data_IF_632014135244
#
_entry.id   IF_632014135244
#
_cell.length_a   1.000
_cell.length_b   1.000
_cell.length_c   1.000
_cell.angle_alpha   90.00
_cell.angle_beta   90.00
_cell.angle_gamma   90.00
#
_symmetry.space_group_name_H-M   'P 1'
#
loop_
_entity.id
_entity.type
_entity.pdbx_description
1 polymer ?
#
# COMPACT_ATOMS: atom_id res chain seq x y z
N UNK A 1 -14.82 11.75 -17.88
CA UNK A 1 -13.88 10.76 -18.09
C UNK A 1 -14.17 10.09 -16.57
N UNK A 2 -14.41 8.43 -16.66
CA UNK A 2 -14.40 7.91 -15.51
C UNK A 2 -12.74 6.70 -15.57
N UNK A 3 -11.90 6.84 -14.32
CA UNK A 3 -10.94 6.17 -14.39
C UNK A 3 -11.45 5.21 -13.75
N UNK A 4 -11.07 3.61 -14.05
CA UNK A 4 -11.56 2.63 -13.89
C UNK A 4 -10.43 2.05 -13.09
N UNK A 5 -10.03 1.47 -12.27
CA UNK A 5 -9.23 0.34 -11.71
C UNK A 5 -9.16 -0.77 -11.81
N UNK A 6 -8.55 -1.47 -13.65
CA UNK A 6 -8.51 -3.02 -13.37
C UNK A 6 -7.49 -3.71 -13.14
N UNK A 7 -6.61 -3.48 -12.45
CA UNK A 7 -5.50 -4.06 -12.00
C UNK A 7 -5.69 -4.65 -10.38
N UNK A 8 -5.70 -5.94 -10.65
CA UNK A 8 -5.85 -6.44 -8.69
C UNK A 8 -4.92 -6.11 -7.42
N UNK A 9 -3.71 -6.02 -8.09
CA UNK A 9 -2.84 -5.46 -6.88
C UNK A 9 -2.93 -3.86 -6.77
N UNK A 10 -3.63 -3.02 -7.69
CA UNK A 10 -3.79 -1.58 -7.73
C UNK A 10 -4.96 -1.72 -6.55
N UNK A 11 -6.10 -2.72 -6.87
CA UNK A 11 -7.37 -2.57 -6.11
C UNK A 11 -6.87 -3.26 -4.81
N UNK A 12 -6.02 -3.89 -4.56
CA UNK A 12 -5.90 -4.56 -2.80
C UNK A 12 -4.84 -3.32 -2.41
N UNK A 13 -3.77 -2.50 -3.16
CA UNK A 13 -3.58 -1.69 -2.56
C UNK A 13 -4.37 -0.16 -2.28
N UNK A 14 -5.21 0.20 -2.91
CA UNK A 14 -5.78 1.08 -2.58
C UNK A 14 -7.30 0.87 -1.23
N UNK A 15 -7.54 -0.69 -1.16
CA UNK A 15 -8.40 -1.10 -0.33
C UNK A 15 -7.44 -1.12 1.41
N UNK A 16 -6.14 -1.03 1.12
CA UNK A 16 -5.55 -1.03 2.15
C UNK A 16 -5.15 -0.25 3.21
N UNK A 17 -4.95 1.07 1.73
CA UNK A 17 -4.85 2.58 2.34
C UNK A 17 -6.40 3.18 2.34
N UNK A 18 -7.25 2.74 2.25
CA UNK A 18 -8.26 3.05 2.55
C UNK A 18 -8.67 2.66 4.37
N UNK A 19 -8.73 1.14 4.33
CA UNK A 19 -8.48 0.49 5.72
C UNK A 19 -7.85 1.05 6.87
N UNK A 20 -6.18 2.15 6.52
CA UNK A 20 -5.85 2.31 7.37
C UNK A 20 -5.65 3.87 7.52
N UNK A 21 -6.26 4.37 6.58
CA UNK A 21 -6.94 5.37 6.79
C UNK A 21 -8.39 5.71 7.96
N UNK A 22 -9.12 4.79 7.72
CA UNK A 22 -10.37 4.57 8.49
C UNK A 22 -9.64 4.26 9.91
N UNK A 23 -8.54 3.31 10.23
CA UNK A 23 -7.93 3.26 11.70
C UNK A 23 -7.53 4.79 11.69
N UNK A 24 -6.69 5.35 11.32
CA UNK A 24 -6.32 6.70 11.71
C UNK A 24 -7.57 7.69 12.27
N UNK A 25 -8.81 7.68 11.10
CA UNK A 25 -9.88 8.49 11.91
C UNK A 25 -10.55 7.88 12.90
N UNK A 26 -10.83 6.73 13.25
CA UNK A 26 -11.17 5.52 14.42
C UNK A 26 -10.39 6.57 15.59
N UNK A 27 -8.73 5.98 15.05
CA UNK A 27 -8.15 6.89 16.52
C UNK A 27 -8.31 8.31 16.98
N UNK A 28 -8.82 9.13 15.70
CA UNK A 28 -8.17 10.44 16.07
C UNK A 28 -10.12 10.77 16.58
N UNK A 29 -10.73 10.23 16.22
CA UNK A 29 -12.27 10.56 17.25
C UNK A 29 -12.34 9.32 18.54
N UNK A 30 -11.36 8.81 18.76
CA UNK A 30 -10.85 7.79 20.17
C UNK A 30 -9.79 8.73 21.06
N UNK A 31 -9.45 9.97 20.25
CA UNK A 31 -8.53 10.95 21.02
C UNK A 31 -6.63 10.48 21.36
N UNK A 32 -6.55 9.39 20.32
CA UNK A 32 -5.23 8.76 20.23
C UNK A 32 -4.12 10.13 19.62
N UNK A 33 -3.06 9.78 20.42
CA UNK A 33 -1.84 10.52 20.15
C UNK A 33 -1.54 10.61 18.78
N UNK A 34 -0.54 11.37 18.30
CA UNK A 34 -0.03 11.81 17.15
C UNK A 34 0.74 10.70 16.51
N UNK A 35 1.43 10.41 17.30
CA UNK A 35 2.26 9.22 17.41
C UNK A 35 1.57 8.17 16.96
N UNK A 36 0.75 7.46 17.92
CA UNK A 36 -0.19 6.71 17.77
C UNK A 36 -1.10 6.52 15.97
N UNK A 37 -1.32 7.81 15.50
CA UNK A 37 -2.04 8.08 14.22
C UNK A 37 -0.96 7.98 12.94
N UNK A 38 0.43 8.13 13.14
CA UNK A 38 1.59 8.71 12.98
C UNK A 38 1.53 7.08 12.06
N UNK A 39 1.45 6.13 12.87
CA UNK A 39 1.65 4.29 12.17
C UNK A 39 0.81 4.16 11.31
N UNK A 40 -0.64 4.74 11.35
CA UNK A 40 -1.68 4.47 9.91
C UNK A 40 -1.44 4.73 8.93
N UNK A 41 -1.15 6.33 9.03
CA UNK A 41 -0.55 7.37 8.23
C UNK A 41 0.56 6.48 7.41
N UNK A 42 1.61 6.34 7.69
CA UNK A 42 2.60 5.35 7.19
C UNK A 42 2.27 4.05 6.32
N UNK A 43 1.27 3.36 7.10
CA UNK A 43 0.81 2.26 6.09
C UNK A 43 0.10 2.90 4.98
N UNK A 44 -0.84 3.55 5.36
CA UNK A 44 -1.45 4.22 3.69
C UNK A 44 -0.64 4.84 2.80
N UNK A 45 0.57 5.42 2.99
CA UNK A 45 1.64 6.03 2.23
C UNK A 45 2.18 4.96 1.67
N UNK A 46 2.62 4.01 2.60
CA UNK A 46 3.20 2.74 2.01
C UNK A 46 2.67 2.01 0.87
N UNK A 47 1.06 1.66 1.04
CA UNK A 47 -0.06 1.03 0.11
C UNK A 47 -0.07 1.87 -0.88
N UNK A 48 -0.21 3.39 -1.26
CA UNK A 48 -0.09 4.00 -2.35
C UNK A 48 1.32 3.69 -2.99
N UNK A 49 2.35 4.09 -2.03
CA UNK A 49 3.61 3.60 -2.91
C UNK A 49 3.61 2.44 -4.10
N UNK A 50 3.05 1.77 -3.46
CA UNK A 50 2.93 0.17 -3.75
C UNK A 50 2.49 0.56 -5.41
N UNK A 51 1.29 1.46 -5.81
CA UNK A 51 0.87 1.42 -6.74
C UNK A 51 1.55 2.69 -7.53
N UNK A 52 2.55 3.15 -6.70
CA UNK A 52 3.22 4.90 -8.02
C UNK A 52 4.62 3.69 -8.40
N UNK A 53 5.03 2.86 -7.29
CA UNK A 53 6.02 2.35 -7.31
C UNK A 53 6.96 3.35 -6.60
N UNK A 54 6.81 3.86 -5.51
CA UNK A 54 8.11 4.75 -4.60
C UNK A 54 8.24 4.06 -3.78
N UNK A 55 7.48 2.85 -3.59
CA UNK A 55 8.34 1.76 -2.17
C UNK A 55 8.18 0.41 -3.09
N UNK A 56 9.29 -0.14 -3.37
CA UNK A 56 9.82 -0.92 -2.31
C UNK A 56 11.35 -2.43 -2.25
N UNK A 57 12.05 -2.14 -0.98
CA UNK A 57 12.79 -3.40 -1.20
C UNK A 57 12.91 -4.70 -2.27
N UNK A 58 11.61 -4.95 -2.47
CA UNK A 58 10.84 -6.30 -2.85
C UNK A 58 11.16 -5.85 -4.40
N UNK A 59 10.88 -4.71 -5.22
CA UNK A 59 11.35 -4.10 -6.75
C UNK A 59 12.70 -4.99 -6.87
N UNK A 60 13.57 -5.11 -6.05
CA UNK A 60 14.91 -5.39 -6.27
C UNK A 60 14.62 -7.18 -6.77
N UNK A 61 14.11 -8.13 -5.93
CA UNK A 61 14.29 -9.24 -5.28
C UNK A 61 12.82 -10.29 -6.69
N UNK A 62 11.66 -9.48 -7.13
CA UNK A 62 10.83 -9.43 -8.29
C UNK A 62 11.42 -9.36 -9.19
N UNK A 63 12.48 -8.61 -9.70
CA UNK A 63 13.26 -7.85 -10.83
C UNK A 63 14.83 -9.05 -10.90
N UNK A 64 15.12 -10.19 -9.77
CA UNK A 64 16.15 -10.63 -10.04
C UNK A 64 15.35 -12.20 -9.93
N UNK A 65 14.22 -12.29 -9.55
CA UNK A 65 13.86 -13.71 -9.67
C UNK A 65 11.97 -14.30 -10.52
N UNK A 66 11.61 -12.84 -11.19
CA UNK A 66 10.47 -12.82 -12.07
C UNK A 66 10.80 -13.27 -13.17
N UNK A 67 11.91 -13.20 -13.84
CA UNK A 67 12.42 -13.66 -14.93
C UNK A 67 13.36 -14.85 -15.41
N UNK A 68 13.23 -15.49 -13.95
CA UNK A 68 13.40 -16.98 -14.28
C UNK A 68 12.46 -17.95 -13.78
N UNK A 69 11.28 -18.34 -14.92
CA UNK A 69 10.61 -19.65 -14.98
C UNK A 69 11.24 -20.44 -16.37
N UNK A 70 11.96 -21.35 -16.29
CA UNK A 70 12.21 -22.63 -16.58
C UNK A 70 13.14 -23.35 -16.69
N UNK A 71 13.31 -24.71 -16.14
CA UNK A 71 14.70 -25.44 -16.22
C UNK A 71 15.03 -25.98 -17.81
N UNK A 72 16.29 -25.22 -18.47
CA UNK A 72 17.31 -26.09 -19.05
C UNK A 72 18.44 -26.23 -18.57
#
# INVERSE_FOLDING_TARGET
DRILVTNLRHREALQRTRDALQKALEGLDAGLSGDLLAVDHKEALEQLGRITGAVTPDDLLDHIFGNFCIGK
#
